data_IF_906833825332
#
_entry.id   IF_906833825332
#
_cell.length_a   1.000
_cell.length_b   1.000
_cell.length_c   1.000
_cell.angle_alpha   90.00
_cell.angle_beta   90.00
_cell.angle_gamma   90.00
#
_symmetry.space_group_name_H-M   'P 1'
#
loop_
_entity.id
_entity.type
_entity.pdbx_description
1 polymer ?
#
# COMPACT_ATOMS: atom_id res chain seq x y z
N UNK A 1 9.20 -35.68 13.22
CA UNK A 1 9.97 -34.12 12.46
C UNK A 1 8.67 -34.03 11.31
N UNK A 2 7.69 -33.49 11.08
CA UNK A 2 6.71 -33.87 10.04
C UNK A 2 7.49 -32.80 8.94
N UNK A 3 7.39 -33.20 8.06
CA UNK A 3 8.02 -32.27 6.44
C UNK A 3 6.80 -31.99 6.00
N UNK A 4 6.90 -30.25 6.68
CA UNK A 4 6.03 -29.46 6.13
C UNK A 4 6.43 -28.96 4.75
N UNK A 5 6.56 -29.64 3.70
CA UNK A 5 6.63 -29.42 2.08
C UNK A 5 5.60 -27.87 1.95
N UNK A 6 6.19 -26.68 2.33
CA UNK A 6 5.28 -25.79 1.22
C UNK A 6 4.75 -25.79 0.11
N UNK A 7 4.12 -25.70 -0.42
CA UNK A 7 2.96 -26.04 -1.96
C UNK A 7 3.86 -25.16 -2.46
N UNK A 8 4.60 -25.28 -3.64
CA UNK A 8 5.09 -24.96 -4.90
C UNK A 8 4.04 -24.16 -5.42
N UNK A 9 3.84 -22.36 -5.27
CA UNK A 9 3.28 -21.75 -6.50
C UNK A 9 3.13 -22.12 -7.27
N UNK A 10 2.03 -22.78 -7.78
CA UNK A 10 1.95 -22.44 -9.59
C UNK A 10 1.65 -21.27 -10.37
N UNK A 11 1.81 -20.83 -11.35
CA UNK A 11 2.11 -19.67 -11.97
C UNK A 11 0.90 -18.90 -11.26
N UNK A 12 0.39 -18.21 -10.45
CA UNK A 12 -0.87 -17.82 -10.06
C UNK A 12 -0.65 -15.94 -10.83
N UNK A 13 -1.39 -16.21 -12.05
CA UNK A 13 -0.95 -15.20 -13.15
C UNK A 13 -2.16 -13.53 -12.06
N UNK A 14 -1.35 -13.33 -10.74
CA UNK A 14 -1.67 -11.81 -10.56
C UNK A 14 -2.30 -10.70 -10.97
N UNK A 15 -2.05 -10.56 -12.32
CA UNK A 15 -2.19 -9.91 -13.05
C UNK A 15 -3.58 -9.52 -13.05
N UNK A 16 -4.02 -10.71 -13.55
CA UNK A 16 -6.10 -10.55 -13.70
C UNK A 16 -6.98 -10.41 -12.35
N UNK A 17 -5.93 -10.60 -11.15
CA UNK A 17 -6.69 -10.04 -9.91
C UNK A 17 -6.87 -8.63 -9.95
N UNK A 18 -7.83 -7.79 -9.70
CA UNK A 18 -7.87 -6.33 -9.45
C UNK A 18 -8.12 -5.91 -8.11
N UNK A 19 -8.81 -6.56 -7.61
CA UNK A 19 -9.13 -6.21 -5.82
C UNK A 19 -8.56 -7.30 -4.83
N UNK A 20 -8.19 -7.13 -3.52
CA UNK A 20 -7.76 -7.79 -2.66
C UNK A 20 -8.44 -7.62 -1.00
N UNK A 21 -9.04 -8.94 -0.64
CA UNK A 21 -9.63 -8.39 0.57
C UNK A 21 -8.77 -8.04 1.77
N UNK A 22 -9.02 -8.39 3.17
CA UNK A 22 -7.98 -8.32 4.07
C UNK A 22 -7.69 -9.21 4.18
N UNK A 23 -7.90 -10.70 3.57
CA UNK A 23 -7.48 -11.97 3.97
C UNK A 23 -6.24 -12.00 2.99
N UNK A 24 -6.29 -11.44 1.76
CA UNK A 24 -5.27 -11.53 0.74
C UNK A 24 -4.17 -10.37 1.51
N UNK A 25 -4.11 -9.57 1.39
CA UNK A 25 -3.50 -8.25 2.48
C UNK A 25 -2.06 -8.76 3.62
N UNK A 26 -3.26 -10.16 4.42
CA UNK A 26 -2.69 -10.26 5.61
C UNK A 26 -1.93 -11.62 5.38
N UNK A 27 -2.27 -12.32 4.14
CA UNK A 27 -1.52 -13.51 3.55
C UNK A 27 0.03 -12.63 2.41
N UNK A 28 -0.01 -11.94 2.09
CA UNK A 28 0.43 -10.92 1.41
C UNK A 28 1.69 -10.28 2.53
N UNK A 29 1.38 -10.15 4.13
CA UNK A 29 1.97 -9.60 5.14
C UNK A 29 2.92 -10.47 5.40
N UNK A 30 2.28 -12.02 5.32
CA UNK A 30 3.39 -13.22 5.70
C UNK A 30 4.48 -13.78 4.65
N UNK A 31 4.02 -13.23 3.67
CA UNK A 31 5.15 -13.25 2.56
C UNK A 31 4.57 -14.44 1.69
N UNK A 32 2.83 -14.74 1.65
CA UNK A 32 2.61 -16.03 1.11
C UNK A 32 1.56 -15.40 -0.08
N UNK A 33 1.68 -14.27 -0.32
CA UNK A 33 1.04 -14.26 -1.45
C UNK A 33 1.94 -14.15 -2.96
N UNK A 34 2.99 -13.16 -2.84
CA UNK A 34 3.73 -13.12 -3.71
C UNK A 34 5.14 -13.44 -3.85
N UNK A 35 5.22 -14.88 -2.46
CA UNK A 35 6.92 -15.92 -1.99
C UNK A 35 7.25 -15.04 -1.36
N UNK A 36 7.81 -15.52 -0.58
CA UNK A 36 8.83 -15.48 0.57
C UNK A 36 9.53 -14.19 0.23
N UNK A 37 10.40 -14.72 -0.87
CA UNK A 37 11.55 -12.93 -0.67
C UNK A 37 11.10 -11.98 -1.60
N UNK A 38 9.43 -11.87 -1.69
CA UNK A 38 9.02 -11.04 -2.35
C UNK A 38 8.48 -9.51 -1.66
N UNK A 39 7.56 -8.52 -2.42
CA UNK A 39 7.12 -7.39 -1.75
C UNK A 39 5.89 -8.18 -0.53
N UNK A 40 6.26 -7.46 0.31
CA UNK A 40 5.55 -7.87 1.55
C UNK A 40 4.76 -6.63 2.34
N UNK A 41 3.62 -6.83 2.47
CA UNK A 41 3.13 -5.90 3.59
C UNK A 41 3.40 -5.73 4.74
N UNK A 42 3.69 -4.64 5.62
CA UNK A 42 3.41 -4.75 7.21
C UNK A 42 2.53 -5.80 7.65
N UNK A 43 2.43 -6.43 9.19
CA UNK A 43 1.68 -6.61 9.25
C UNK A 43 0.26 -5.93 10.64
N UNK A 44 -0.69 -6.35 10.76
CA UNK A 44 -1.14 -5.29 12.07
C UNK A 44 -0.67 -5.06 12.98
N UNK A 45 0.08 -3.88 13.38
CA UNK A 45 -1.43 -2.96 13.40
C UNK A 45 -0.94 -1.89 12.04
N UNK A 46 0.44 -1.59 11.74
CA UNK A 46 0.61 -1.26 10.54
C UNK A 46 0.47 -1.07 9.14
N UNK A 47 -0.46 -2.40 8.83
CA UNK A 47 -1.15 -2.70 7.72
C UNK A 47 -2.08 -1.42 7.70
N UNK A 48 -2.14 -0.24 6.60
CA UNK A 48 -2.90 1.12 6.56
C UNK A 48 -4.21 0.81 5.92
N UNK A 49 -4.48 -0.06 5.31
CA UNK A 49 -5.67 -0.07 4.70
C UNK A 49 -6.35 -1.89 4.61
N UNK A 50 -7.83 -1.84 4.95
CA UNK A 50 -8.52 -3.06 5.10
C UNK A 50 -8.48 -3.63 3.79
N UNK A 51 -8.24 -3.10 2.17
CA UNK A 51 -8.71 -3.69 1.45
C UNK A 51 -8.39 -2.92 0.03
N UNK A 52 -7.82 -3.49 -1.13
CA UNK A 52 -7.25 -2.97 -2.31
C UNK A 52 -8.95 -3.25 -3.36
N UNK A 53 -9.68 -2.08 -3.80
CA UNK A 53 -10.71 -2.37 -4.15
C UNK A 53 -10.61 -1.79 -6.15
N UNK A 54 -9.32 -1.57 -6.38
CA UNK A 54 -9.26 -1.45 -7.69
C UNK A 54 -8.15 -1.60 -8.01
N UNK A 55 -6.92 -2.00 -8.77
CA UNK A 55 -6.30 -2.02 -9.91
C UNK A 55 -6.15 -1.58 -11.31
N UNK A 56 -6.59 -0.51 -11.81
CA UNK A 56 -6.66 -0.35 -13.36
C UNK A 56 -5.45 0.16 -14.21
N UNK A 57 -5.63 -0.46 -15.58
CA UNK A 57 -4.72 -0.21 -16.71
C UNK A 57 -5.20 0.87 -17.37
N UNK A 58 -4.63 1.61 -17.63
CA UNK A 58 -5.02 3.14 -18.60
C UNK A 58 -5.98 3.96 -17.86
N UNK A 59 -5.65 3.27 -16.35
CA UNK A 59 -6.31 4.90 -15.81
C UNK A 59 -5.70 5.29 -15.09
N UNK A 60 -6.15 6.85 -14.25
CA UNK A 60 -5.24 7.99 -13.50
C UNK A 60 -5.34 8.66 -14.43
N UNK A 61 -4.28 9.91 -13.67
CA UNK A 61 -3.70 11.10 -14.52
C UNK A 61 -2.75 10.99 -15.17
N UNK A 62 -2.15 9.99 -15.45
CA UNK A 62 -0.98 9.79 -16.35
C UNK A 62 -1.31 8.65 -17.44
N UNK A 63 -2.83 8.25 -17.85
CA UNK A 63 -2.68 7.07 -18.45
C UNK A 63 -2.01 5.78 -18.85
N UNK A 64 -1.75 5.65 -17.35
CA UNK A 64 -0.92 4.48 -17.20
C UNK A 64 -1.85 3.72 -15.73
N UNK A 65 -1.19 2.88 -14.40
CA UNK A 65 -1.76 2.35 -13.79
C UNK A 65 -2.03 2.98 -12.79
N UNK A 66 -3.84 3.20 -12.26
CA UNK A 66 -4.31 3.22 -11.28
C UNK A 66 -4.01 2.72 -10.07
N UNK A 67 -4.55 2.75 -8.98
CA UNK A 67 -4.41 1.72 -7.52
C UNK A 67 -5.45 2.64 -6.50
N UNK A 68 -6.38 2.12 -6.03
CA UNK A 68 -7.34 2.30 -5.03
C UNK A 68 -7.74 1.43 -3.75
N UNK A 69 -7.52 2.37 -2.67
CA UNK A 69 -7.26 1.15 -1.33
C UNK A 69 -8.23 1.93 -0.47
N UNK A 70 -8.54 1.26 0.55
CA UNK A 70 -9.94 1.69 1.67
C UNK A 70 -9.37 1.15 2.99
N UNK A 71 -9.58 2.10 3.96
CA UNK A 71 -9.46 1.93 5.63
C UNK A 71 -10.84 2.62 6.27
N UNK A 72 -11.30 1.30 6.78
CA UNK A 72 -12.64 1.38 7.38
C UNK A 72 -11.97 1.99 8.91
N UNK A 73 -12.40 3.36 9.43
CA UNK A 73 -11.72 3.93 10.64
C UNK A 73 -13.31 3.70 11.61
N UNK A 74 -12.44 3.08 13.09
CA UNK A 74 -12.99 2.57 13.80
C UNK A 74 -12.46 3.83 15.20
N UNK A 75 -13.23 4.00 16.21
CA UNK A 75 -12.76 4.30 17.31
C UNK A 75 -11.77 3.87 18.34
N UNK A 76 -11.40 2.93 18.01
CA UNK A 76 -10.35 2.15 18.78
C UNK A 76 -9.50 2.03 17.99
N UNK A 77 -8.81 2.90 16.48
CA UNK A 77 -7.90 2.16 15.86
C UNK A 77 -6.79 2.90 16.89
N UNK A 78 -5.61 2.28 17.21
CA UNK A 78 -4.66 2.48 18.60
C UNK A 78 -4.14 3.81 18.55
N UNK A 79 -3.80 3.90 17.28
CA UNK A 79 -3.21 5.43 16.88
C UNK A 79 -4.47 6.56 17.87
N UNK A 80 -5.44 6.40 17.88
CA UNK A 80 -6.20 7.66 18.35
C UNK A 80 -6.02 7.60 20.01
N UNK A 81 -5.81 6.42 20.25
CA UNK A 81 -5.25 6.69 22.07
C UNK A 81 -3.97 7.18 22.20
N UNK A 82 -3.34 7.73 21.55
CA UNK A 82 -1.67 8.12 22.00
C UNK A 82 -1.72 9.59 21.04
N UNK A 83 -2.34 9.54 19.53
CA UNK A 83 -2.22 11.18 19.08
C UNK A 83 -3.31 11.73 19.00
N UNK A 84 -3.67 12.81 19.51
CA UNK A 84 -3.39 12.68 20.80
C UNK A 84 -4.28 12.58 21.92
N UNK A 85 -3.84 12.17 23.06
CA UNK A 85 -4.64 12.31 24.61
C UNK A 85 -6.21 12.71 24.28
N UNK A 86 -6.21 14.42 24.51
CA UNK A 86 -7.09 15.07 24.27
C UNK A 86 -7.49 15.40 22.77
N UNK A 87 -7.02 15.31 21.99
CA UNK A 87 -7.58 15.21 20.32
C UNK A 87 -6.89 14.47 19.58
N UNK A 88 -7.85 13.34 19.36
CA UNK A 88 -7.38 12.27 19.03
C UNK A 88 -7.36 12.61 17.36
N UNK A 89 -6.61 11.77 16.33
CA UNK A 89 -6.08 12.65 14.96
C UNK A 89 -5.11 11.27 14.43
N UNK A 90 -5.50 10.88 13.31
CA UNK A 90 -4.44 10.02 12.45
C UNK A 90 -3.29 10.46 12.25
N UNK A 91 -2.44 10.15 12.53
CA UNK A 91 -0.90 10.46 12.37
C UNK A 91 -0.42 10.76 10.35
N UNK A 92 -0.73 11.83 10.35
CA UNK A 92 -0.22 12.56 8.44
C UNK A 92 0.89 11.34 7.73
N UNK A 93 1.36 10.78 9.11
CA UNK A 93 2.45 9.86 8.63
C UNK A 93 1.95 8.98 7.95
N UNK A 94 1.07 7.86 8.35
CA UNK A 94 0.25 6.49 7.94
C UNK A 94 -0.33 6.83 7.38
N UNK A 95 -0.85 7.83 6.29
CA UNK A 95 -1.43 8.33 4.79
C UNK A 95 -0.09 8.32 4.06
N UNK A 96 0.39 9.12 4.41
CA UNK A 96 1.70 8.51 3.64
C UNK A 96 1.98 7.03 3.14
N UNK A 97 2.39 6.23 4.80
CA UNK A 97 2.69 4.86 4.66
C UNK A 97 1.82 3.69 3.83
N UNK A 98 0.45 4.50 3.93
CA UNK A 98 -0.26 3.39 3.28
C UNK A 98 -0.05 3.58 2.01
N UNK A 99 -0.29 4.75 1.13
CA UNK A 99 0.94 5.00 -0.09
C UNK A 99 1.42 4.20 -0.74
N UNK A 100 2.63 4.52 0.39
CA UNK A 100 4.09 4.08 0.12
C UNK A 100 3.61 2.15 0.39
N UNK A 101 3.29 1.32 1.42
CA UNK A 101 2.72 0.19 1.21
C UNK A 101 2.07 -0.22 -0.29
N UNK A 102 0.86 0.23 -0.16
CA UNK A 102 0.09 0.22 -1.47
C UNK A 102 1.05 0.35 -3.08
N UNK A 103 2.06 1.07 -3.28
CA UNK A 103 2.76 1.38 -4.48
C UNK A 103 3.80 0.15 -4.14
N UNK A 104 4.18 -0.67 -2.91
CA UNK A 104 4.87 -2.00 -3.06
C UNK A 104 4.11 -2.66 -3.26
N UNK A 105 2.62 -2.88 -2.80
CA UNK A 105 2.27 -4.09 -3.41
C UNK A 105 2.08 -4.15 -4.48
N UNK A 106 1.87 -3.20 -5.49
CA UNK A 106 1.86 -3.28 -6.66
C UNK A 106 2.78 -3.16 -7.52
N UNK A 107 3.83 -3.21 -7.53
CA UNK A 107 5.36 -3.67 -7.41
C UNK A 107 5.21 -5.50 -7.40
N UNK A 108 5.10 -5.93 -6.48
CA UNK A 108 4.90 -7.05 -6.41
C UNK A 108 3.47 -7.37 -7.10
N UNK A 109 2.75 -7.39 -7.42
CA UNK A 109 1.46 -7.33 -7.81
C UNK A 109 1.89 -7.47 -9.73
N UNK A 110 2.66 -6.60 -9.98
CA UNK A 110 3.68 -7.01 -11.22
C UNK A 110 4.52 -7.29 -11.65
N UNK A 111 5.00 -8.40 -10.28
CA UNK A 111 5.85 -9.43 -10.67
C UNK A 111 7.59 -8.98 -10.44
N UNK A 112 7.75 -7.67 -9.65
CA UNK A 112 9.19 -7.54 -9.29
C UNK A 112 9.35 -8.20 -8.16
N UNK A 113 10.52 -9.09 -8.38
CA UNK A 113 11.16 -9.65 -6.93
C UNK A 113 11.74 -8.72 -6.32
N UNK A 114 12.14 -9.19 -5.18
CA UNK A 114 12.82 -8.40 -3.93
C UNK A 114 11.87 -8.09 -3.10
N UNK A 115 12.71 -7.31 -1.84
CA UNK A 115 11.90 -6.86 -0.78
C UNK A 115 11.55 -5.52 -1.36
N UNK A 116 10.20 -4.61 -0.17
CA UNK A 116 9.87 -3.43 -0.96
C UNK A 116 10.51 -2.74 0.07
N UNK A 117 10.75 -1.51 -0.66
CA UNK A 117 11.75 -0.26 0.35
C UNK A 117 10.62 1.15 -0.18
N UNK A 118 10.15 1.54 0.73
CA UNK A 118 10.29 2.86 0.16
C UNK A 118 11.74 4.35 0.20
N UNK A 119 11.90 4.69 -1.06
CA UNK A 119 13.04 5.50 -1.19
C UNK A 119 12.90 6.70 -1.38
N UNK A 120 12.04 7.46 -1.23
CA UNK A 120 11.27 8.89 -0.91
C UNK A 120 10.13 9.34 -1.40
N UNK A 121 9.95 11.06 -0.87
CA UNK A 121 9.14 11.15 -1.50
C UNK A 121 9.57 13.09 -1.89
N UNK A 122 8.56 13.27 -3.07
CA UNK A 122 9.12 15.13 -3.15
C UNK A 122 8.40 15.97 -2.68
N UNK A 123 6.78 15.60 -2.58
CA UNK A 123 6.07 16.70 -1.97
C UNK A 123 5.14 16.20 -1.01
N UNK A 124 4.52 16.31 -0.22
CA UNK A 124 3.65 16.00 1.15
C UNK A 124 3.02 17.29 1.05
N UNK A 125 1.63 17.39 0.92
CA UNK A 125 0.94 18.37 1.35
C UNK A 125 -0.28 17.63 2.13
N UNK A 126 -0.68 18.21 3.83
CA UNK A 126 -2.13 18.15 4.51
C UNK A 126 -2.65 18.99 4.59
N UNK A 127 -4.02 18.74 4.03
CA UNK A 127 -4.77 19.89 3.96
C UNK A 127 -6.13 19.65 4.66
N UNK A 128 -6.02 18.17 5.37
CA UNK A 128 -7.08 18.19 6.27
C UNK A 128 -7.30 17.11 7.61
N UNK A 129 -7.82 16.46 8.65
CA UNK A 129 -7.45 15.30 9.39
C UNK A 129 -8.41 14.28 8.99
N UNK A 130 -8.17 13.51 9.32
CA UNK A 130 -8.73 12.04 9.63
C UNK A 130 -8.96 11.86 11.49
N UNK A 131 -9.89 12.12 12.03
CA UNK A 131 -10.63 12.07 12.98
C UNK A 131 -11.52 10.93 13.33
N UNK A 132 -11.68 10.71 14.59
CA UNK A 132 -12.86 9.10 14.55
C UNK A 132 -13.99 8.87 14.29
N UNK A 133 -14.85 10.23 13.45
CA UNK A 133 -15.97 10.36 13.33
C UNK A 133 -15.87 10.13 11.79
N UNK A 134 -14.90 10.70 11.18
CA UNK A 134 -14.40 9.76 9.62
C UNK A 134 -14.55 8.21 9.80
N UNK A 135 -15.37 7.49 8.66
CA UNK A 135 -16.10 6.25 8.32
C UNK A 135 -15.07 5.92 8.09
N UNK A 136 -14.61 6.57 6.33
CA UNK A 136 -14.26 5.97 5.42
C UNK A 136 -12.71 6.55 5.15
N UNK A 137 -11.34 6.29 5.09
CA UNK A 137 -10.64 6.81 4.32
C UNK A 137 -10.51 5.52 3.04
N UNK A 138 -9.87 6.65 1.67
CA UNK A 138 -9.75 5.98 0.76
C UNK A 138 -8.33 6.89 0.10
N UNK A 139 -7.59 5.45 -0.15
CA UNK A 139 -6.05 5.59 -1.05
C UNK A 139 -6.43 5.67 -2.34
N UNK A 140 -5.81 6.79 -3.34
CA UNK A 140 -5.22 6.59 -4.53
C UNK A 140 -4.34 6.99 -5.01
N UNK A 141 -4.04 6.30 -5.98
CA UNK A 141 -2.54 6.14 -6.34
C UNK A 141 -2.49 6.17 -7.88
N UNK A 142 -2.01 7.09 -8.28
CA UNK A 142 -1.37 7.42 -9.90
C UNK A 142 -0.01 7.03 -10.49
N UNK A 143 0.26 5.72 -11.33
CA UNK A 143 1.53 5.64 -11.19
C UNK A 143 2.43 6.26 -12.50
N UNK A 144 3.34 7.05 -12.63
CA UNK A 144 4.15 7.96 -13.35
C UNK A 144 4.65 6.83 -14.47
N UNK A 145 5.48 6.05 -14.15
CA UNK A 145 6.05 4.95 -14.20
C UNK A 145 7.04 3.53 -13.93
N UNK A 146 7.31 3.04 -14.19
CA UNK A 146 7.94 2.00 -13.69
C UNK A 146 9.87 1.30 -14.32
N UNK A 147 10.24 1.59 -13.55
CA UNK A 147 11.89 0.70 -14.10
C UNK A 147 12.14 -0.12 -13.45
N UNK A 148 12.25 -1.30 -14.55
CA UNK A 148 12.40 -3.01 -14.11
C UNK A 148 14.04 -3.28 -14.35
N UNK A 149 14.71 -3.52 -13.25
CA UNK A 149 16.28 -3.61 -13.32
C UNK A 149 16.64 -4.70 -12.19
N UNK A 150 18.17 -4.55 -11.86
CA UNK A 150 18.23 -5.37 -10.61
C UNK A 150 17.79 -4.73 -9.65
N UNK A 151 17.13 -3.50 -9.34
CA UNK A 151 16.09 -2.71 -8.48
C UNK A 151 14.79 -2.37 -9.04
N UNK A 152 13.64 -2.62 -8.94
CA UNK A 152 12.89 -2.27 -9.82
C UNK A 152 11.84 -1.05 -8.69
N UNK A 153 11.67 0.07 -9.26
CA UNK A 153 11.56 1.14 -8.70
C UNK A 153 10.18 1.31 -9.55
N UNK A 154 9.09 2.05 -8.79
CA UNK A 154 7.89 2.59 -8.66
C UNK A 154 7.84 4.12 -8.76
N UNK A 155 7.52 4.87 -9.26
CA UNK A 155 7.29 6.62 -9.29
C UNK A 155 5.45 6.92 -9.60
N UNK A 156 5.27 7.12 -8.62
CA UNK A 156 4.13 7.36 -8.35
C UNK A 156 3.69 8.93 -7.69
N UNK A 157 1.96 9.55 -7.81
CA UNK A 157 1.28 10.23 -6.79
C UNK A 157 0.23 9.60 -6.41
N UNK A 158 0.20 10.28 -5.03
CA UNK A 158 -0.95 10.12 -4.67
C UNK A 158 -1.58 11.03 -3.37
N UNK A 159 -2.97 10.16 -3.75
CA UNK A 159 -4.38 11.59 -2.73
C UNK A 159 -5.13 10.43 -1.80
N UNK A 160 -4.98 11.17 -0.65
CA UNK A 160 -5.91 10.23 0.57
C UNK A 160 -7.30 10.93 0.71
N UNK A 161 -8.04 10.38 0.35
CA UNK A 161 -9.60 11.33 0.96
C UNK A 161 -10.14 10.51 2.40
N UNK A 162 -10.86 11.45 3.32
CA UNK A 162 -11.66 11.08 4.12
C UNK A 162 -13.16 11.33 4.29
N UNK A 163 -13.97 10.10 4.35
CA UNK A 163 -15.46 10.18 3.72
C UNK A 163 -15.68 11.07 2.61
N UNK A 164 -14.93 10.84 1.33
CA UNK A 164 -14.64 11.49 -0.12
C UNK A 164 -14.11 12.92 -0.36
N UNK A 165 -13.63 13.35 0.98
CA UNK A 165 -12.66 14.82 1.21
C UNK A 165 -11.40 14.54 0.75
N UNK A 166 -11.04 15.55 0.15
CA UNK A 166 -9.54 15.55 -0.39
C UNK A 166 -8.60 16.05 1.10
N UNK A 167 -7.58 15.09 1.60
CA UNK A 167 -7.22 15.34 2.95
C UNK A 167 -5.53 15.42 2.89
N UNK A 168 -4.96 14.98 2.06
CA UNK A 168 -3.27 14.53 1.48
C UNK A 168 -3.22 14.49 0.06
N UNK A 169 -2.60 14.90 -0.53
CA UNK A 169 -1.26 15.17 -1.38
C UNK A 169 -0.29 14.76 -1.29
N UNK A 170 0.14 13.86 -2.51
CA UNK A 170 1.43 13.50 -2.17
C UNK A 170 2.22 13.23 -3.90
N UNK A 171 3.26 13.80 -3.85
CA UNK A 171 4.00 13.81 -5.27
C UNK A 171 4.80 13.46 -5.50
N UNK A 172 5.13 12.63 -6.45
CA UNK A 172 6.96 12.08 -6.44
C UNK A 172 7.27 11.62 -5.18
N UNK A 173 6.30 10.30 -5.36
CA UNK A 173 6.85 8.84 -4.12
C UNK A 173 7.62 7.97 -5.21
N UNK A 174 8.89 7.21 -4.25
CA UNK A 174 9.37 6.21 -5.04
C UNK A 174 9.40 5.23 -4.09
N UNK A 175 9.28 4.06 -4.58
CA UNK A 175 8.85 2.54 -3.82
C UNK A 175 9.80 2.01 -4.77
N UNK A 176 11.01 1.26 -4.56
CA UNK A 176 11.44 -0.29 -4.90
C UNK A 176 11.18 -1.68 -4.55
N UNK A 177 12.12 -2.31 -5.17
CA UNK A 177 12.16 -3.98 -4.68
C UNK A 177 13.41 -4.37 -5.38
N UNK A 178 14.05 -4.84 -4.40
CA UNK A 178 15.16 -5.18 -4.39
C UNK A 178 15.62 -7.06 -3.19
N UNK A 179 16.69 -7.27 -4.42
CA UNK A 179 17.04 -8.81 -4.44
C UNK A 179 18.58 -8.54 -3.11
N UNK A 180 18.52 -8.49 -1.61
CA UNK A 180 19.68 -8.68 -0.92
C UNK A 180 20.43 -9.42 -1.63
N UNK A 181 21.69 -9.17 -1.18
CA UNK A 181 23.18 -9.78 -1.48
C UNK A 181 23.52 -10.43 -0.75
N UNK A 182 23.34 -11.65 -0.58
CA UNK A 182 23.78 -12.94 0.24
C UNK A 182 25.27 -12.64 1.20
#
# INVERSE_FOLDING_TARGET
MADISLPKHENVDFQSKKTFSNKDLIECSRGLLFGENNAQLPAPPMLMFDSISNIEKEGGSFNKWQIDAELAIKKDLWFFDCHFINDPVMPGCFGLDALWQLTGFFLGWLGCSGRGRAFGVGEVKFTGQITPEVKLVSYHIDIKRVIKRQVSLAFSDGEVFADGESVYTVKNMKVGTFVPEE
#
